data_IF_270745966128
#
_entry.id   IF_270745966128
#
_cell.length_a   1.000
_cell.length_b   1.000
_cell.length_c   1.000
_cell.angle_alpha   90.00
_cell.angle_beta   90.00
_cell.angle_gamma   90.00
#
_symmetry.space_group_name_H-M   'P 1'
#
loop_
_entity.id
_entity.type
_entity.pdbx_description
1 polymer ?
#
# COMPACT_ATOMS: atom_id res chain seq x y z
N UNK A 1 -11.22 -27.08 62.09
CA UNK A 1 -11.64 -28.08 61.25
C UNK A 1 -11.38 -27.20 60.12
N UNK A 2 -9.94 -26.70 59.39
CA UNK A 2 -9.83 -25.75 58.26
C UNK A 2 -9.06 -26.58 57.40
N UNK A 3 -9.08 -27.56 56.25
CA UNK A 3 -8.23 -28.01 55.56
C UNK A 3 -8.40 -27.56 54.40
N UNK A 4 -7.37 -26.53 54.00
CA UNK A 4 -7.86 -25.80 52.80
C UNK A 4 -6.99 -26.28 51.87
N UNK A 5 -7.43 -27.08 50.74
CA UNK A 5 -7.37 -27.95 49.91
C UNK A 5 -6.55 -26.79 49.04
N UNK A 6 -5.64 -26.11 48.72
CA UNK A 6 -4.73 -25.35 47.76
C UNK A 6 -4.85 -26.54 46.55
N UNK A 7 -5.09 -26.61 45.46
CA UNK A 7 -5.09 -27.35 44.14
C UNK A 7 -3.72 -26.37 44.02
N UNK A 8 -2.60 -26.80 43.91
CA UNK A 8 -1.50 -26.44 42.91
C UNK A 8 -1.94 -26.75 41.49
N UNK A 9 -2.62 -25.63 40.53
CA UNK A 9 -2.75 -25.66 39.17
C UNK A 9 -1.62 -25.34 38.86
N UNK A 10 -0.71 -25.80 38.82
CA UNK A 10 0.50 -25.26 37.14
C UNK A 10 0.03 -25.13 36.24
N UNK A 11 -0.26 -24.12 35.62
CA UNK A 11 -0.42 -23.61 34.46
C UNK A 11 0.46 -22.47 34.05
N UNK A 12 1.72 -22.42 33.81
CA UNK A 12 2.68 -21.62 33.24
C UNK A 12 2.13 -21.41 31.81
N UNK A 13 1.69 -20.03 31.76
CA UNK A 13 1.56 -19.60 30.25
C UNK A 13 2.58 -18.20 30.27
N UNK A 14 3.49 -18.68 29.38
CA UNK A 14 4.43 -17.58 28.69
C UNK A 14 2.94 -16.80 27.66
N UNK A 15 3.00 -15.79 27.95
CA UNK A 15 2.31 -14.96 26.74
C UNK A 15 3.16 -13.35 27.39
N UNK A 16 4.46 -13.70 26.37
CA UNK A 16 4.98 -12.18 26.17
C UNK A 16 4.55 -10.95 24.95
N UNK A 17 3.85 -9.97 25.03
CA UNK A 17 4.23 -9.09 24.35
C UNK A 17 3.44 -9.14 22.79
N UNK A 18 2.17 -8.80 23.00
CA UNK A 18 1.74 -8.36 21.69
C UNK A 18 1.19 -6.95 21.45
N UNK A 19 2.19 -5.62 20.47
CA UNK A 19 1.99 -4.35 20.68
C UNK A 19 0.89 -4.34 19.62
N UNK A 20 -0.34 -3.71 20.16
CA UNK A 20 -1.36 -3.51 19.05
C UNK A 20 -1.40 -2.67 18.47
N UNK A 21 -0.68 -2.50 17.28
CA UNK A 21 -1.12 -1.60 16.15
C UNK A 21 -2.58 -1.43 15.33
N UNK A 22 -3.19 -1.47 16.39
CA UNK A 22 -4.50 -0.79 15.64
C UNK A 22 -4.51 0.02 14.18
N UNK A 23 -4.15 -0.30 12.98
CA UNK A 23 -4.78 0.49 11.95
C UNK A 23 -5.93 0.04 11.71
N UNK A 24 -7.18 0.71 12.01
CA UNK A 24 -8.75 0.29 11.40
C UNK A 24 -8.56 0.57 9.93
N UNK A 25 -8.71 -0.03 9.01
CA UNK A 25 -10.36 0.06 8.24
C UNK A 25 -10.48 -1.55 7.69
N UNK A 26 -11.38 -2.22 8.02
CA UNK A 26 -12.06 -3.01 7.46
C UNK A 26 -13.34 -2.06 6.81
N UNK A 27 -13.38 -1.37 5.49
CA UNK A 27 -14.34 -0.88 4.93
C UNK A 27 -14.32 -2.34 3.64
N UNK A 28 -15.76 -2.73 3.13
CA UNK A 28 -15.67 -3.17 2.16
C UNK A 28 -15.68 -2.49 1.19
N UNK A 29 -14.49 -2.51 -0.19
CA UNK A 29 -14.51 -1.72 -1.05
C UNK A 29 -13.94 -2.99 -2.26
N UNK A 30 -15.54 -3.28 -2.95
CA UNK A 30 -14.96 -4.12 -4.07
C UNK A 30 -13.77 -4.04 -4.96
N UNK A 31 -12.73 -5.32 -4.75
CA UNK A 31 -11.67 -5.42 -5.98
C UNK A 31 -10.71 -4.51 -5.75
N UNK A 32 -10.87 -3.34 -5.09
CA UNK A 32 -9.85 -2.13 -5.05
C UNK A 32 -8.54 -2.42 -4.71
N UNK A 33 -7.61 -2.58 -5.32
CA UNK A 33 -6.04 -2.75 -4.97
C UNK A 33 -5.08 -1.64 -4.73
N UNK A 34 -4.47 -1.75 -3.57
CA UNK A 34 -3.79 -0.47 -2.75
C UNK A 34 -2.25 -0.98 -3.28
N UNK A 35 -1.40 0.36 -3.51
CA UNK A 35 -0.05 0.40 -4.42
C UNK A 35 0.58 1.42 -2.85
N UNK A 36 1.94 0.86 -2.81
CA UNK A 36 2.53 1.37 -1.88
C UNK A 36 3.56 2.59 -2.77
N UNK A 37 3.63 4.07 -2.42
CA UNK A 37 4.12 4.74 -2.97
C UNK A 37 5.91 4.93 -3.14
N UNK A 38 6.68 4.22 -3.43
CA UNK A 38 7.84 3.87 -3.21
C UNK A 38 8.82 5.07 -2.74
N UNK A 39 8.35 6.49 -3.07
CA UNK A 39 8.80 7.57 -2.81
C UNK A 39 8.63 7.98 -1.37
N UNK A 40 7.09 8.16 -0.99
CA UNK A 40 6.85 8.44 -0.11
C UNK A 40 6.68 7.66 1.65
N UNK A 41 6.41 6.01 1.10
CA UNK A 41 5.69 4.93 1.60
C UNK A 41 4.12 5.26 1.96
N UNK A 42 3.49 6.04 1.58
CA UNK A 42 2.34 6.18 1.73
C UNK A 42 1.16 5.04 0.56
N UNK A 43 0.09 4.13 1.37
CA UNK A 43 -0.54 3.27 0.82
C UNK A 43 -1.46 3.96 -0.03
N UNK A 44 -1.82 4.09 -1.10
CA UNK A 44 -2.44 4.58 -2.37
C UNK A 44 -3.61 3.87 -3.12
N UNK A 45 -4.75 3.94 -3.38
CA UNK A 45 -5.31 3.05 -4.29
C UNK A 45 -4.68 3.18 -5.58
N UNK A 46 -4.63 2.17 -6.09
CA UNK A 46 -4.00 1.72 -7.61
C UNK A 46 -4.66 2.92 -8.69
N UNK A 47 -6.21 3.44 -8.64
CA UNK A 47 -6.70 4.35 -9.06
C UNK A 47 -6.07 5.77 -9.30
N UNK A 48 -5.35 6.16 -8.42
CA UNK A 48 -4.53 7.30 -8.23
C UNK A 48 -3.80 7.24 -9.50
N UNK A 49 -3.36 8.31 -10.69
CA UNK A 49 -2.25 7.82 -11.52
C UNK A 49 -0.97 8.88 -10.69
N UNK A 50 -1.65 10.01 -10.33
CA UNK A 50 -0.33 10.49 -9.42
C UNK A 50 -0.21 10.70 -7.76
N UNK A 51 0.44 10.01 -6.57
CA UNK A 51 0.31 10.36 -4.89
C UNK A 51 0.07 11.88 -4.84
N UNK A 52 -0.79 12.14 -3.95
CA UNK A 52 -1.30 13.44 -3.11
C UNK A 52 -0.42 13.67 -2.12
N UNK A 53 0.17 12.96 -1.85
CA UNK A 53 1.10 13.17 -0.86
C UNK A 53 2.62 13.69 -1.05
N UNK A 54 3.24 13.44 -1.98
CA UNK A 54 4.50 13.34 -2.54
C UNK A 54 4.67 14.03 -3.85
N UNK A 55 3.32 13.79 -4.76
CA UNK A 55 3.31 14.30 -5.96
C UNK A 55 4.29 13.30 -7.51
N UNK A 56 4.52 11.85 -7.16
CA UNK A 56 5.09 11.01 -7.32
C UNK A 56 4.34 10.00 -8.76
N UNK A 57 4.24 10.23 -9.35
CA UNK A 57 3.64 9.04 -10.93
C UNK A 57 3.57 7.67 -10.82
N UNK A 58 2.43 7.21 -10.03
CA UNK A 58 2.25 5.78 -9.82
C UNK A 58 2.06 5.30 -11.03
N UNK A 59 1.84 5.30 -12.14
CA UNK A 59 0.73 4.32 -13.25
C UNK A 59 1.69 5.17 -14.44
N UNK A 60 2.85 4.96 -14.68
CA UNK A 60 3.90 6.06 -15.41
C UNK A 60 3.23 4.91 -17.06
N UNK A 61 3.64 5.25 -17.97
CA UNK A 61 3.52 4.86 -19.65
C UNK A 61 4.81 4.87 -20.24
N UNK A 62 5.11 3.35 -20.43
CA UNK A 62 6.41 3.10 -21.50
C UNK A 62 6.09 3.57 -22.80
N UNK A 63 6.70 4.50 -23.40
CA UNK A 63 6.61 4.84 -24.50
C UNK A 63 7.19 4.02 -25.50
N UNK A 64 6.40 3.73 -26.47
CA UNK A 64 7.01 2.21 -27.64
C UNK A 64 8.08 2.87 -28.62
N UNK A 65 8.37 4.19 -28.53
CA UNK A 65 9.36 4.42 -29.81
C UNK A 65 10.92 4.20 -28.59
N UNK A 66 10.67 5.01 -27.60
CA UNK A 66 12.16 5.15 -26.78
C UNK A 66 11.98 4.71 -25.59
N UNK A 67 11.52 3.92 -25.38
CA UNK A 67 11.28 2.75 -23.86
C UNK A 67 11.70 3.68 -22.39
N UNK A 68 10.88 4.93 -22.26
CA UNK A 68 11.07 5.61 -21.32
C UNK A 68 9.76 5.57 -21.03
N UNK A 69 9.65 5.66 -19.62
CA UNK A 69 8.82 5.84 -18.49
C UNK A 69 8.19 7.31 -18.78
N UNK A 70 7.07 7.56 -18.83
CA UNK A 70 6.29 8.91 -18.99
C UNK A 70 5.01 9.07 -18.76
N UNK A 71 4.78 10.05 -17.64
CA UNK A 71 3.24 10.56 -17.23
C UNK A 71 2.47 10.08 -18.49
N UNK A 72 1.00 9.48 -17.61
CA UNK A 72 -0.42 9.44 -18.85
C UNK A 72 -0.72 10.74 -18.85
N UNK A 73 -0.63 11.83 -18.59
CA UNK A 73 -0.71 12.91 -18.21
C UNK A 73 -0.47 13.83 -19.67
N UNK A 74 0.87 13.72 -20.26
CA UNK A 74 1.20 13.35 -21.41
C UNK A 74 1.03 13.09 -22.46
N UNK A 75 0.01 14.27 -23.78
CA UNK A 75 -0.05 13.70 -24.75
C UNK A 75 1.27 13.46 -26.20
N UNK A 76 2.29 13.64 -25.73
CA UNK A 76 3.55 13.19 -26.13
C UNK A 76 4.70 13.32 -25.10
N UNK A 77 5.80 12.46 -25.76
CA UNK A 77 6.62 11.71 -24.85
C UNK A 77 7.66 13.15 -25.09
N UNK A 78 8.09 13.77 -23.86
CA UNK A 78 9.19 14.88 -23.81
C UNK A 78 10.53 14.30 -24.46
N UNK A 79 10.94 13.21 -24.24
CA UNK A 79 11.98 12.75 -24.73
C UNK A 79 12.23 12.49 -26.24
N UNK A 80 11.46 11.88 -26.84
CA UNK A 80 10.85 11.87 -28.29
C UNK A 80 10.18 12.31 -29.22
N UNK A 81 9.02 13.21 -28.97
CA UNK A 81 8.23 13.85 -29.46
C UNK A 81 7.35 12.71 -30.17
N UNK A 82 7.81 11.70 -29.62
CA UNK A 82 6.06 10.61 -30.10
C UNK A 82 4.95 10.89 -29.04
N UNK A 83 3.75 10.56 -30.07
CA UNK A 83 2.21 10.90 -29.87
C UNK A 83 1.74 9.94 -29.28
N UNK A 84 1.61 9.45 -27.96
CA UNK A 84 1.25 8.47 -26.94
C UNK A 84 -0.26 8.04 -27.16
N UNK A 85 -1.26 9.22 -27.67
CA UNK A 85 -2.57 8.85 -27.80
C UNK A 85 -2.79 9.64 -29.17
N UNK A 86 -3.26 8.08 -30.09
CA UNK A 86 -3.46 8.58 -31.16
C UNK A 86 -4.79 8.87 -31.66
N UNK A 87 -5.04 9.92 -31.51
CA UNK A 87 -6.35 11.02 -32.33
C UNK A 87 -6.23 11.17 -34.04
#
# INVERSE_FOLDING_TARGET
MERTLINSYVCGKLQCGLKQTQRPTAKEHEGIRFLDCTECGEELEEDFDVCPMCGYELKPVICPKCGKEISRAFNYCPYCGYKTKDE
#
